data_IF_824422518022
#
_entry.id   IF_824422518022
#
_cell.length_a   1.000
_cell.length_b   1.000
_cell.length_c   1.000
_cell.angle_alpha   90.00
_cell.angle_beta   90.00
_cell.angle_gamma   90.00
#
_symmetry.space_group_name_H-M   'P 1'
#
loop_
_entity.id
_entity.type
_entity.pdbx_description
1 polymer ?
#
# COMPACT_ATOMS: atom_id res chain seq x y z
N UNK A 1 7.57 0.61 -22.63
CA UNK A 1 7.67 -0.36 -21.38
C UNK A 1 8.58 0.45 -20.59
N UNK A 2 9.41 0.43 -20.42
CA UNK A 2 10.17 0.90 -19.74
C UNK A 2 9.74 2.25 -18.33
N UNK A 3 9.42 3.49 -19.20
CA UNK A 3 8.63 4.00 -18.48
C UNK A 3 7.75 3.46 -17.42
N UNK A 4 7.02 2.64 -18.15
CA UNK A 4 5.40 2.18 -17.37
C UNK A 4 6.12 1.28 -16.21
N UNK A 5 7.14 0.67 -16.44
CA UNK A 5 7.88 -0.11 -15.67
C UNK A 5 8.19 0.50 -14.40
N UNK A 6 8.89 1.63 -14.72
CA UNK A 6 9.60 2.34 -13.69
C UNK A 6 8.79 3.24 -12.78
N UNK A 7 7.32 3.97 -13.55
CA UNK A 7 6.38 4.18 -13.06
C UNK A 7 5.72 3.87 -11.89
N UNK A 8 5.33 2.09 -12.16
CA UNK A 8 4.95 0.87 -11.26
C UNK A 8 5.92 1.11 -10.55
N UNK A 9 7.27 0.69 -10.33
CA UNK A 9 8.07 0.89 -9.56
C UNK A 9 8.13 1.99 -8.58
N UNK A 10 8.60 3.26 -8.72
CA UNK A 10 7.88 4.33 -8.22
C UNK A 10 6.94 4.51 -7.34
N UNK A 11 5.48 4.04 -8.45
CA UNK A 11 4.32 4.24 -7.37
C UNK A 11 4.23 2.87 -6.21
N UNK A 12 4.52 1.68 -6.59
CA UNK A 12 4.49 0.69 -5.71
C UNK A 12 5.86 1.52 -4.59
N UNK A 13 6.81 1.48 -4.30
CA UNK A 13 7.66 1.55 -3.83
C UNK A 13 7.35 2.51 -2.73
N UNK A 14 7.19 3.71 -2.97
CA UNK A 14 7.00 5.21 -3.02
C UNK A 14 5.50 5.12 -1.69
N UNK A 15 4.59 4.44 -2.22
CA UNK A 15 3.68 4.46 -1.60
C UNK A 15 3.82 3.49 -0.14
N UNK A 16 4.57 2.04 -0.48
CA UNK A 16 4.40 1.35 0.68
C UNK A 16 4.97 2.40 2.08
N UNK A 17 6.68 2.81 1.16
CA UNK A 17 7.29 3.71 2.54
C UNK A 17 6.18 4.15 3.21
N UNK A 18 5.18 5.25 2.63
CA UNK A 18 4.68 6.21 3.14
C UNK A 18 3.71 5.59 4.29
N UNK A 19 3.46 4.84 3.70
CA UNK A 19 2.02 3.43 4.64
C UNK A 19 2.58 3.66 5.63
N UNK A 20 3.58 2.87 5.35
CA UNK A 20 4.36 2.13 6.77
C UNK A 20 5.12 3.19 7.85
N UNK A 21 5.19 4.34 7.20
CA UNK A 21 5.94 5.56 8.49
C UNK A 21 4.58 6.19 8.74
N UNK A 22 3.06 6.00 8.10
CA UNK A 22 2.32 6.84 8.56
C UNK A 22 1.13 5.70 9.57
N UNK A 23 0.81 4.64 8.68
CA UNK A 23 0.27 3.84 9.83
C UNK A 23 0.55 2.96 10.14
N UNK A 24 2.37 2.51 10.81
CA UNK A 24 2.67 2.13 11.88
C UNK A 24 2.54 2.93 13.13
N UNK A 25 3.27 4.01 13.29
CA UNK A 25 2.81 5.11 14.79
C UNK A 25 1.18 5.00 14.97
N UNK A 26 0.16 5.11 14.23
CA UNK A 26 -1.34 5.11 13.72
C UNK A 26 -1.62 3.92 14.63
N UNK A 27 -1.18 2.47 14.44
CA UNK A 27 -1.51 1.11 14.48
C UNK A 27 -0.94 0.97 15.98
N UNK A 28 -0.20 1.31 16.29
CA UNK A 28 0.69 1.66 17.26
C UNK A 28 0.40 1.99 18.61
N UNK A 29 -0.38 3.59 17.75
CA UNK A 29 -0.87 4.63 19.47
C UNK A 29 -2.46 3.66 19.81
N UNK A 30 -3.35 3.39 18.63
CA UNK A 30 -4.61 2.54 18.67
C UNK A 30 -4.44 1.34 19.01
N UNK A 31 -3.78 0.39 19.22
CA UNK A 31 -3.82 -0.51 19.75
C UNK A 31 -3.30 -0.65 21.41
N UNK A 32 -2.04 0.28 21.55
CA UNK A 32 -1.79 0.57 22.97
C UNK A 32 -2.91 1.54 23.92
N UNK A 33 -2.72 2.71 23.26
CA UNK A 33 -3.78 3.71 24.60
C UNK A 33 -5.08 3.68 23.77
N UNK A 34 -5.38 4.16 25.18
CA UNK A 34 -7.18 4.33 25.39
C UNK A 34 -7.29 5.70 25.50
N UNK A 35 -7.85 6.63 24.68
CA UNK A 35 -8.23 7.81 24.32
C UNK A 35 -9.55 7.88 23.87
N UNK A 36 -10.22 9.43 24.65
CA UNK A 36 -11.82 9.59 23.73
C UNK A 36 -11.48 9.75 22.26
N UNK A 37 -12.26 8.53 21.30
CA UNK A 37 -12.33 8.55 20.17
C UNK A 37 -11.61 7.55 19.40
N UNK A 38 -10.71 6.86 20.24
CA UNK A 38 -10.02 5.60 19.74
C UNK A 38 -10.69 4.25 19.13
N UNK A 39 -12.08 4.24 19.46
CA UNK A 39 -12.97 3.31 19.48
C UNK A 39 -13.78 3.95 17.60
N UNK A 40 -13.80 5.23 17.52
CA UNK A 40 -14.21 5.83 16.42
C UNK A 40 -13.92 5.80 15.34
N UNK A 41 -12.16 6.29 15.42
CA UNK A 41 -10.97 5.88 14.56
C UNK A 41 -11.33 4.79 14.00
N UNK A 42 -10.85 3.31 14.88
CA UNK A 42 -10.88 1.97 14.68
C UNK A 42 -12.15 1.22 13.60
N UNK A 43 -13.49 2.00 14.13
CA UNK A 43 -15.06 1.79 13.25
C UNK A 43 -14.57 2.22 12.10
N UNK A 44 -14.13 3.89 11.99
CA UNK A 44 -14.40 4.36 10.37
C UNK A 44 -13.15 3.65 9.77
N UNK A 45 -12.60 3.04 9.90
CA UNK A 45 -10.99 2.97 9.12
C UNK A 45 -11.71 1.67 8.85
N UNK A 46 -11.94 0.51 9.82
CA UNK A 46 -13.18 -0.42 8.95
C UNK A 46 -14.04 -0.20 8.11
N UNK A 47 -14.79 0.77 8.54
CA UNK A 47 -16.27 1.16 7.60
C UNK A 47 -16.13 1.47 6.13
N UNK A 48 -14.00 2.16 6.06
CA UNK A 48 -13.59 2.36 5.18
C UNK A 48 -13.38 1.55 4.19
N UNK A 49 -13.04 0.38 4.40
CA UNK A 49 -12.55 -0.99 3.71
C UNK A 49 -13.56 -1.47 2.95
N UNK A 50 -15.42 -1.13 3.60
CA UNK A 50 -16.33 -1.56 2.31
C UNK A 50 -16.59 -0.40 1.63
N UNK A 51 -15.97 0.48 1.48
CA UNK A 51 -16.33 1.46 0.52
C UNK A 51 -15.81 0.81 -0.92
N UNK A 52 -16.43 0.89 -1.94
CA UNK A 52 -15.47 0.32 -3.44
C UNK A 52 -15.05 1.74 -3.97
N UNK A 53 -13.69 1.60 -4.49
CA UNK A 53 -13.10 2.34 -5.09
C UNK A 53 -13.98 2.69 -5.78
N UNK A 54 -14.42 2.29 -6.84
CA UNK A 54 -15.59 2.89 -8.24
C UNK A 54 -16.34 3.28 -7.56
N UNK A 55 -16.99 3.48 -6.59
CA UNK A 55 -17.95 4.32 -6.28
C UNK A 55 -17.37 6.08 -6.05
N UNK A 56 -15.94 6.33 -5.40
CA UNK A 56 -15.02 7.01 -4.91
C UNK A 56 -14.63 7.62 -6.01
N UNK A 57 -14.01 6.98 -7.16
CA UNK A 57 -12.88 7.39 -8.10
C UNK A 57 -13.39 8.39 -8.86
N UNK A 58 -14.87 8.79 -9.67
CA UNK A 58 -15.36 9.71 -10.27
C UNK A 58 -15.33 11.00 -9.76
N UNK A 59 -15.89 11.21 -8.45
CA UNK A 59 -16.10 12.19 -7.85
C UNK A 59 -14.36 13.00 -7.25
N UNK A 60 -13.95 11.74 -6.82
CA UNK A 60 -11.93 12.27 -6.54
C UNK A 60 -11.61 12.70 -7.91
N UNK A 61 -11.70 12.02 -9.01
CA UNK A 61 -11.18 12.83 -10.44
C UNK A 61 -11.67 13.85 -10.52
N UNK A 62 -13.33 14.41 -10.59
CA UNK A 62 -13.67 15.63 -10.76
C UNK A 62 -12.76 16.91 -9.85
N UNK A 63 -12.47 16.64 -8.01
CA UNK A 63 -11.95 17.35 -7.45
C UNK A 63 -10.47 17.54 -8.09
N UNK A 64 -9.66 16.35 -8.60
CA UNK A 64 -8.34 16.58 -8.62
C UNK A 64 -8.46 17.49 -9.96
N UNK A 65 -8.59 17.37 -10.92
CA UNK A 65 -9.28 17.96 -12.49
C UNK A 65 -9.52 19.62 -12.03
N UNK A 66 -11.00 20.11 -11.14
CA UNK A 66 -11.08 21.22 -10.62
C UNK A 66 -9.82 21.63 -10.37
N UNK A 67 -8.93 21.33 -9.46
CA UNK A 67 -7.59 21.93 -9.23
C UNK A 67 -6.35 22.38 -9.74
N UNK A 68 -6.82 21.52 -11.20
CA UNK A 68 -5.80 21.72 -12.22
C UNK A 68 -4.09 20.93 -12.06
N UNK A 69 -4.38 20.27 -10.83
CA UNK A 69 -3.06 19.05 -10.79
C UNK A 69 -2.87 18.70 -12.34
N UNK A 70 -4.11 18.02 -12.98
CA UNK A 70 -3.54 16.87 -13.61
C UNK A 70 -2.49 17.56 -15.07
N UNK A 71 -2.49 18.93 -15.04
CA UNK A 71 -1.86 19.67 -16.00
C UNK A 71 -0.19 19.28 -16.08
N UNK A 72 0.29 19.19 -15.38
CA UNK A 72 1.22 18.79 -14.69
C UNK A 72 1.86 17.21 -14.48
N UNK A 73 2.58 17.11 -15.14
CA UNK A 73 3.31 15.78 -15.03
C UNK A 73 3.93 15.15 -13.61
N UNK A 74 4.37 16.05 -12.91
CA UNK A 74 4.87 15.58 -11.53
C UNK A 74 3.78 15.83 -11.11
N UNK A 75 2.99 16.85 -10.27
CA UNK A 75 1.94 16.92 -9.75
C UNK A 75 0.77 15.60 -9.90
N UNK A 76 0.48 15.56 -11.58
CA UNK A 76 0.16 13.98 -11.18
C UNK A 76 0.31 12.28 -10.99
N UNK A 77 2.07 12.55 -10.99
CA UNK A 77 2.59 11.45 -10.28
C UNK A 77 2.44 11.17 -8.63
N UNK A 78 2.71 12.75 -8.28
CA UNK A 78 2.51 12.82 -6.83
C UNK A 78 0.85 12.44 -6.42
N UNK A 79 -0.09 13.18 -6.98
CA UNK A 79 -1.36 12.99 -6.79
C UNK A 79 -1.28 11.52 -6.45
N UNK A 80 -1.18 10.76 -7.90
CA UNK A 80 -0.90 9.24 -7.91
C UNK A 80 -0.96 8.10 -6.49
N UNK A 81 0.49 8.79 -6.01
CA UNK A 81 1.00 8.16 -4.79
C UNK A 81 0.13 8.45 -3.74
N UNK A 82 -0.36 9.88 -3.96
CA UNK A 82 -1.57 10.42 -2.68
C UNK A 82 -2.49 9.53 -2.49
N UNK A 83 -3.02 9.28 -3.44
CA UNK A 83 -4.50 8.12 -4.05
C UNK A 83 -3.94 6.69 -3.62
N UNK A 84 -2.81 6.08 -3.88
CA UNK A 84 -2.70 5.02 -3.49
C UNK A 84 -2.29 5.14 -1.82
N UNK A 85 -2.02 5.38 -1.60
CA UNK A 85 -1.47 5.41 0.00
C UNK A 85 -3.16 5.90 0.84
N UNK A 86 -3.83 6.95 0.89
CA UNK A 86 -4.81 6.99 1.04
C UNK A 86 -6.10 5.69 1.10
N UNK A 87 -5.99 5.19 -0.37
CA UNK A 87 -6.95 3.74 -0.22
C UNK A 87 -6.82 3.08 0.16
N UNK A 88 -5.19 2.94 0.79
CA UNK A 88 -4.50 1.60 1.36
C UNK A 88 -4.53 1.65 2.92
N UNK A 89 -4.60 2.99 3.56
CA UNK A 89 -4.29 3.57 4.92
C UNK A 89 -5.64 2.68 5.59
N UNK A 90 -6.63 2.64 5.53
CA UNK A 90 -7.34 1.43 6.44
C UNK A 90 -6.93 0.55 6.52
N UNK A 91 -6.86 -0.19 5.62
CA UNK A 91 -6.44 -1.76 5.24
C UNK A 91 -4.86 -2.05 6.14
N UNK A 92 -3.98 -1.26 6.00
CA UNK A 92 -2.95 -1.06 6.25
C UNK A 92 -2.60 -1.04 7.90
N UNK A 93 -3.58 -0.20 8.47
CA UNK A 93 -3.15 0.50 9.78
C UNK A 93 -4.16 -0.64 10.61
N UNK A 94 -5.28 -1.20 10.23
CA UNK A 94 -5.90 -2.51 11.39
C UNK A 94 -5.47 -3.54 11.26
N UNK A 95 -4.71 -3.88 9.99
CA UNK A 95 -3.49 -4.96 10.30
C UNK A 95 -2.76 -5.16 10.66
N UNK A 96 -1.95 -3.76 10.71
CA UNK A 96 -0.68 -3.60 12.31
C UNK A 96 -0.98 -3.61 13.25
N UNK A 97 -2.77 -2.85 13.62
CA UNK A 97 -2.72 -2.99 14.95
C UNK A 97 -2.91 -4.01 15.32
N UNK A 98 -3.34 -5.40 14.97
CA UNK A 98 -3.75 -6.69 14.87
C UNK A 98 -2.44 -7.04 15.75
N UNK A 99 -1.03 -6.69 14.45
CA UNK A 99 0.08 -6.94 15.51
C UNK A 99 0.69 -6.50 16.42
N UNK A 100 0.52 -4.77 16.53
CA UNK A 100 1.34 -4.65 17.64
C UNK A 100 0.56 -5.01 18.71
N UNK A 101 -1.13 -5.41 18.61
CA UNK A 101 -1.87 -5.54 19.93
C UNK A 101 -1.62 -6.82 20.81
N UNK A 102 -0.86 -7.78 19.65
CA UNK A 102 -0.29 -8.93 20.50
C UNK A 102 1.08 -9.35 20.96
N UNK A 103 1.75 -7.92 20.84
CA UNK A 103 3.06 -7.76 21.36
C UNK A 103 3.26 -7.25 22.86
N UNK A 104 3.85 -8.02 23.84
CA UNK A 104 3.56 -8.07 25.36
C UNK A 104 3.77 -6.41 25.66
N UNK A 105 2.91 -5.97 26.79
CA UNK A 105 2.65 -4.75 26.88
C UNK A 105 4.52 -4.63 28.04
N UNK A 106 4.90 -5.67 28.55
CA UNK A 106 5.95 -5.71 29.24
C UNK A 106 7.34 -5.31 28.66
N UNK A 107 7.48 -5.00 27.55
CA UNK A 107 8.68 -4.72 26.94
C UNK A 107 8.54 -3.05 26.66
N UNK A 108 7.13 -2.35 26.91
CA UNK A 108 7.10 -1.32 27.07
C UNK A 108 7.55 -0.67 28.64
N UNK A 109 6.83 -1.37 29.49
CA UNK A 109 7.13 -1.60 30.69
C UNK A 109 8.33 -1.27 31.35
N UNK A 110 9.35 -2.28 30.76
CA UNK A 110 10.90 -2.22 30.95
C UNK A 110 11.75 -1.24 30.25
N UNK A 111 11.02 -0.74 29.28
CA UNK A 111 11.41 0.37 28.57
C UNK A 111 11.38 1.96 29.44
N UNK A 112 9.77 1.58 29.63
CA UNK A 112 9.92 3.23 30.84
C UNK A 112 11.13 2.92 32.32
N UNK A 113 10.94 2.02 32.83
CA UNK A 113 11.57 1.51 33.85
C UNK A 113 13.14 2.61 33.80
N UNK A 114 13.63 2.00 32.50
CA UNK A 114 15.09 2.08 31.88
C UNK A 114 14.94 3.47 31.73
N UNK A 115 13.83 4.52 31.89
CA UNK A 115 13.65 5.98 31.71
C UNK A 115 13.68 6.52 29.92
N UNK A 116 13.26 5.46 29.28
CA UNK A 116 13.23 5.21 27.79
C UNK A 116 12.07 6.22 27.37
N UNK A 117 11.67 7.17 26.71
CA UNK A 117 10.23 8.01 26.34
C UNK A 117 9.28 7.33 25.34
N UNK A 118 8.24 7.56 25.32
CA UNK A 118 7.66 6.54 24.38
C UNK A 118 7.69 6.74 23.10
N UNK A 119 8.05 7.40 22.47
CA UNK A 119 8.67 7.65 20.56
C UNK A 119 9.66 6.78 20.73
N UNK A 120 10.64 6.80 21.87
CA UNK A 120 12.10 5.95 21.12
C UNK A 120 11.92 4.50 21.58
N UNK A 121 11.19 4.21 22.52
CA UNK A 121 10.59 2.57 22.80
C UNK A 121 9.62 2.02 21.75
N UNK A 122 8.72 3.09 20.81
CA UNK A 122 7.93 2.63 19.80
C UNK A 122 9.32 2.38 18.53
N UNK A 123 10.42 3.34 18.40
CA UNK A 123 11.09 3.00 16.83
C UNK A 123 12.09 2.06 17.15
N UNK A 124 12.66 2.17 18.49
CA UNK A 124 13.96 1.17 18.51
C UNK A 124 13.46 -0.27 19.37
N UNK A 125 12.20 -0.64 20.25
CA UNK A 125 11.57 -1.98 20.20
C UNK A 125 10.45 -2.35 19.48
N UNK A 126 9.17 -1.72 19.63
CA UNK A 126 8.05 -1.74 19.02
C UNK A 126 8.56 -2.46 17.40
N UNK A 127 8.51 -0.96 16.91
CA UNK A 127 8.66 -1.15 15.84
C UNK A 127 9.56 -2.93 14.40
N UNK A 128 10.66 -2.66 15.36
CA UNK A 128 11.74 -3.89 15.07
C UNK A 128 10.86 -5.18 15.58
N UNK A 129 10.10 -5.44 16.60
CA UNK A 129 9.54 -6.06 17.03
C UNK A 129 8.27 -6.11 16.25
N UNK A 130 7.69 -5.92 15.07
CA UNK A 130 6.13 -6.32 14.59
C UNK A 130 6.90 -6.22 12.93
N UNK A 131 8.66 -6.77 12.89
CA UNK A 131 9.17 -7.13 11.08
C UNK A 131 8.06 -7.82 10.62
N UNK A 132 7.81 -9.23 11.49
CA UNK A 132 7.00 -9.72 10.48
C UNK A 132 5.73 -9.39 10.01
N UNK A 133 4.44 -8.82 10.62
CA UNK A 133 3.87 -7.66 10.49
C UNK A 133 3.89 -6.65 9.46
N UNK A 134 5.25 -5.68 9.67
CA UNK A 134 5.43 -4.72 8.53
C UNK A 134 6.13 -5.08 7.20
N UNK A 135 6.67 -6.61 7.54
CA UNK A 135 7.22 -6.89 5.62
C UNK A 135 6.09 -7.62 5.20
N UNK A 136 5.32 -8.34 5.98
CA UNK A 136 3.63 -9.00 5.27
C UNK A 136 2.87 -7.92 4.68
N UNK A 137 2.36 -6.49 5.49
CA UNK A 137 1.79 -6.25 4.90
C UNK A 137 2.41 -5.07 3.84
N UNK A 138 3.22 -4.56 3.81
CA UNK A 138 4.36 -4.24 2.95
C UNK A 138 3.78 -5.03 1.68
N UNK A 139 4.81 -6.40 1.35
CA UNK A 139 4.02 -6.96 0.41
C UNK A 139 2.31 -7.19 -0.27
N UNK A 140 1.63 -7.38 0.64
CA UNK A 140 0.73 -7.00 -0.10
C UNK A 140 -0.08 -5.92 -0.73
N UNK A 141 0.42 -4.79 0.32
CA UNK A 141 0.43 -3.55 -0.59
C UNK A 141 0.97 -3.27 -1.49
N UNK A 142 2.37 -3.60 -1.70
CA UNK A 142 2.96 -3.65 -3.34
C UNK A 142 2.44 -4.28 -4.18
N UNK A 143 1.70 -5.88 -3.78
CA UNK A 143 1.34 -6.41 -4.81
C UNK A 143 -0.18 -5.57 -5.32
N UNK A 144 -0.70 -5.34 -4.12
CA UNK A 144 -2.06 -4.61 -4.77
C UNK A 144 -2.24 -3.54 -5.72
N UNK A 145 -1.01 -2.25 -5.19
CA UNK A 145 -0.79 -0.94 -6.03
C UNK A 145 0.26 -1.46 -7.42
N UNK A 146 0.83 -2.60 -7.37
CA UNK A 146 1.35 -2.64 -8.64
C UNK A 146 0.46 -3.45 -9.81
N UNK A 147 -0.57 -3.99 -9.19
CA UNK A 147 -1.10 -4.72 -10.41
C UNK A 147 -2.54 -3.72 -10.58
N UNK A 148 -2.89 -2.60 -9.53
CA UNK A 148 -3.76 -1.73 -10.11
C UNK A 148 -3.79 -0.98 -11.32
N UNK A 149 -4.91 -0.94 -12.12
CA UNK A 149 -5.05 -0.49 -13.17
C UNK A 149 -6.22 0.54 -12.86
N UNK A 150 -6.94 0.60 -12.58
CA UNK A 150 -8.37 0.97 -12.54
C UNK A 150 -8.03 2.96 -12.42
N UNK A 151 -7.89 2.81 -11.24
CA UNK A 151 -7.44 4.08 -10.60
C UNK A 151 -6.14 4.99 -11.93
N UNK A 152 -5.30 3.99 -12.08
CA UNK A 152 -4.50 4.78 -13.18
C UNK A 152 -4.73 5.00 -14.52
N UNK A 153 -5.42 4.21 -14.97
CA UNK A 153 -6.41 4.36 -15.96
C UNK A 153 -6.92 5.61 -16.25
N UNK A 154 -7.92 6.11 -15.11
CA UNK A 154 -8.47 7.39 -14.98
C UNK A 154 -7.47 8.52 -14.99
N UNK A 155 -6.43 8.29 -13.93
CA UNK A 155 -5.89 9.77 -13.74
C UNK A 155 -4.59 9.75 -14.15
N UNK A 156 -3.93 8.38 -14.91
CA UNK A 156 -2.70 8.71 -16.15
C UNK A 156 -3.25 8.87 -17.23
N UNK A 157 -3.24 10.33 -17.59
CA UNK A 157 -3.99 10.87 -18.92
C UNK A 157 -2.96 10.88 -19.82
N UNK A 158 -1.62 10.37 -19.55
CA UNK A 158 -0.63 10.94 -20.75
C UNK A 158 -0.03 9.17 -20.56
N UNK A 159 1.14 8.79 -21.32
CA UNK A 159 1.82 7.94 -21.15
C UNK A 159 3.22 7.69 -20.42
N UNK A 160 3.37 9.24 -19.70
CA UNK A 160 4.49 9.37 -18.70
C UNK A 160 4.28 8.88 -17.52
N UNK A 161 2.51 9.02 -17.13
CA UNK A 161 2.52 8.72 -16.15
C UNK A 161 1.71 6.93 -15.88
N UNK A 162 1.71 6.44 -17.02
CA UNK A 162 0.68 4.96 -17.47
C UNK A 162 2.27 3.85 -16.04
N UNK A 163 1.18 2.98 -15.20
CA UNK A 163 1.90 1.94 -14.76
C UNK A 163 1.95 1.00 -15.82
N UNK A 164 2.84 -0.30 -15.70
CA UNK A 164 2.50 -1.33 -16.35
C UNK A 164 1.28 -1.90 -16.73
N UNK A 165 0.64 -1.67 -15.52
CA UNK A 165 -1.34 -2.57 -15.38
C UNK A 165 -1.77 -1.69 -16.83
N UNK A 166 -2.05 -0.68 -16.87
CA UNK A 166 -2.81 0.41 -17.57
C UNK A 166 -2.09 -0.14 -18.89
N UNK A 167 -0.87 0.28 -19.45
CA UNK A 167 0.06 -0.34 -20.70
C UNK A 167 -0.44 -1.85 -20.98
N UNK A 168 -0.38 -2.67 -20.12
CA UNK A 168 -0.87 -4.01 -20.42
C UNK A 168 -2.78 -3.98 -21.00
N UNK A 169 -3.38 -3.21 -20.36
CA UNK A 169 -4.56 -3.12 -21.21
C UNK A 169 -4.46 -2.69 -22.10
N UNK A 170 -4.02 -1.64 -22.65
CA UNK A 170 -3.87 -0.60 -24.08
C UNK A 170 -3.26 -1.80 -24.86
N UNK A 171 -2.54 -2.80 -24.49
CA UNK A 171 -2.16 -3.62 -25.79
C UNK A 171 -3.21 -5.10 -25.72
N UNK A 172 -3.59 -4.83 -24.68
CA UNK A 172 -5.20 -5.71 -24.86
C UNK A 172 -6.12 -5.58 -25.90
N UNK A 173 -6.32 -3.96 -25.67
CA UNK A 173 -7.67 -3.34 -26.52
C UNK A 173 -6.67 -3.24 -27.87
N UNK A 174 -5.64 -3.29 -28.41
CA UNK A 174 -4.92 -3.40 -29.37
C UNK A 174 -4.70 -3.96 -30.53
N UNK A 175 -4.88 -5.65 -29.42
CA UNK A 175 -4.77 -6.91 -30.16
C UNK A 175 -5.91 -7.33 -31.39
N UNK A 176 -6.80 -6.75 -30.70
CA UNK A 176 -8.01 -6.56 -31.75
C UNK A 176 -7.65 -6.56 -33.41
N UNK A 177 -6.90 -5.54 -33.72
CA UNK A 177 -6.33 -4.55 -34.69
C UNK A 177 -4.89 -5.67 -35.30
N UNK A 178 -4.35 -5.73 -33.95
CA UNK A 178 -2.69 -6.07 -34.84
C UNK A 178 -2.29 -7.28 -34.63
N UNK A 179 -3.47 -8.14 -33.91
CA UNK A 179 -2.74 -9.52 -33.76
C UNK A 179 -1.36 -9.53 -33.20
N UNK A 180 -0.69 -9.31 -32.56
CA UNK A 180 0.49 -9.34 -32.07
C UNK A 180 0.99 -10.13 -30.55
N UNK A 181 0.42 -11.51 -30.59
CA UNK A 181 0.01 -12.29 -29.46
C UNK A 181 2.19 -12.50 -28.83
N UNK A 182 2.85 -12.42 -29.20
CA UNK A 182 4.12 -12.36 -28.99
C UNK A 182 4.54 -11.30 -27.94
N UNK A 183 4.12 -9.91 -28.93
CA UNK A 183 4.06 -8.54 -28.28
C UNK A 183 3.27 -8.67 -26.55
N UNK A 184 2.29 -9.69 -26.60
CA UNK A 184 1.48 -9.45 -25.72
C UNK A 184 1.68 -10.66 -24.54
N UNK A 185 2.41 -11.60 -24.86
CA UNK A 185 2.86 -12.80 -24.15
C UNK A 185 3.83 -12.05 -22.85
N UNK A 186 4.95 -11.40 -24.04
CA UNK A 186 5.96 -10.91 -23.82
C UNK A 186 5.49 -9.72 -22.30
N UNK A 187 4.69 -9.04 -22.76
CA UNK A 187 4.78 -7.99 -21.77
C UNK A 187 3.80 -8.47 -20.53
N UNK A 188 2.84 -9.29 -20.58
CA UNK A 188 2.76 -10.15 -19.48
C UNK A 188 3.60 -11.18 -18.75
N UNK A 189 4.41 -11.42 -19.02
CA UNK A 189 5.92 -12.08 -18.38
C UNK A 189 5.91 -10.69 -17.05
N UNK A 190 6.91 -9.80 -17.92
CA UNK A 190 7.74 -8.52 -17.47
C UNK A 190 6.17 -8.21 -16.45
N UNK A 191 4.88 -7.99 -16.57
CA UNK A 191 3.86 -7.27 -15.32
C UNK A 191 4.24 -8.02 -14.05
N UNK A 192 3.93 -9.66 -14.12
CA UNK A 192 4.20 -10.78 -14.03
C UNK A 192 5.38 -10.95 -13.13
N UNK A 193 6.48 -11.02 -13.63
CA UNK A 193 7.82 -11.01 -13.17
C UNK A 193 8.36 -10.57 -11.39
N UNK A 194 8.17 -9.17 -10.84
CA UNK A 194 7.90 -8.51 -9.69
C UNK A 194 7.33 -9.54 -8.73
N UNK A 195 6.17 -9.72 -9.56
CA UNK A 195 4.92 -10.42 -8.67
C UNK A 195 5.43 -11.87 -7.94
N UNK A 196 5.68 -12.65 -8.65
CA UNK A 196 6.63 -13.68 -8.31
C UNK A 196 7.97 -13.67 -7.93
N UNK A 197 8.48 -12.91 -8.06
CA UNK A 197 10.00 -12.78 -7.34
C UNK A 197 9.70 -12.45 -5.70
N UNK A 198 8.68 -11.65 -5.74
CA UNK A 198 8.38 -11.24 -4.52
C UNK A 198 7.71 -12.65 -3.79
N UNK A 199 6.93 -13.32 -4.14
CA UNK A 199 6.21 -14.48 -3.81
C UNK A 199 7.35 -15.77 -3.48
N UNK A 200 8.44 -15.49 -4.24
CA UNK A 200 9.85 -16.68 -4.15
C UNK A 200 10.55 -16.42 -3.01
N UNK A 201 10.75 -15.00 -2.88
CA UNK A 201 11.49 -14.28 -1.70
C UNK A 201 10.98 -14.55 -0.52
N UNK A 202 9.48 -14.05 -0.20
CA UNK A 202 9.18 -13.62 0.41
C UNK A 202 8.01 -15.00 1.06
N UNK A 203 7.69 -15.98 0.20
CA UNK A 203 6.75 -16.99 0.86
C UNK A 203 7.00 -17.33 2.14
N UNK A 204 8.24 -17.78 2.55
CA UNK A 204 8.23 -18.22 3.86
C UNK A 204 7.69 -17.23 5.06
N UNK A 205 8.38 -15.49 4.88
CA UNK A 205 8.17 -14.68 5.47
C UNK A 205 6.66 -14.29 5.69
N UNK A 206 5.84 -14.49 4.72
CA UNK A 206 4.47 -14.80 4.87
C UNK A 206 3.47 -15.40 5.33
N UNK A 207 4.33 -16.51 5.33
CA UNK A 207 3.60 -17.63 6.43
C UNK A 207 3.51 -17.62 7.61
N UNK A 208 5.00 -17.39 8.25
CA UNK A 208 5.34 -16.90 9.62
C UNK A 208 4.86 -15.39 10.32
N UNK A 209 3.98 -14.45 9.18
CA UNK A 209 3.79 -13.31 9.32
C UNK A 209 1.80 -13.82 9.60
N UNK A 210 1.61 -14.80 8.66
CA UNK A 210 0.41 -14.74 8.97
C UNK A 210 0.04 -15.97 10.45
N UNK A 211 0.78 -16.85 10.58
CA UNK A 211 0.85 -17.71 11.65
C UNK A 211 1.08 -16.97 13.04
N UNK A 212 1.67 -15.73 12.99
CA UNK A 212 2.66 -15.42 14.19
C UNK A 212 0.87 -14.62 14.78
N UNK A 213 0.16 -14.07 13.64
CA UNK A 213 -0.97 -13.15 14.39
C UNK A 213 -2.24 -14.44 15.08
N UNK A 214 -2.28 -15.68 14.79
CA UNK A 214 -3.45 -16.41 14.86
C UNK A 214 -2.94 -17.41 16.05
N UNK A 215 -1.53 -17.50 17.01
CA UNK A 215 -1.22 -18.17 18.08
C UNK A 215 -1.24 -16.74 19.65
N UNK A 216 -2.47 -16.54 19.68
CA UNK A 216 -2.78 -15.98 21.03
C UNK A 216 -3.89 -16.55 21.63
#
# INVERSE_FOLDING_TARGET
>A
VATFFTNSLLYAVVSCVLLILICAPAAYVLARYTFIGNKIIQTSLVSAMGIPITMIVLPLFGVVANLGILNNVAASKVTLIFLYVGINIPYTTIFLLTFFANISSTYEEAAALDGCPPAKAFWKIMFPMAQSGLVTVTIFNFINIWNEYFLSLIFANNDALRPVAVGLYGMLQSMQYTGNWAGMFAAVIIVFAPTFVLYLFLSEKLIGGITGGIKG
#
